data_IF_032842706085
#
_entry.id   IF_032842706085
#
_cell.length_a   1.000
_cell.length_b   1.000
_cell.length_c   1.000
_cell.angle_alpha   90.00
_cell.angle_beta   90.00
_cell.angle_gamma   90.00
#
_symmetry.space_group_name_H-M   'P 1'
#
loop_
_entity.id
_entity.type
_entity.pdbx_description
1 polymer ?
#
# COMPACT_ATOMS: atom_id res chain seq x y z
N UNK A 1 -7.64 -1.47 -22.50
CA UNK A 1 -8.56 -2.68 -21.64
C UNK A 1 -8.06 -3.90 -22.34
N UNK A 2 -6.88 -4.58 -21.21
CA UNK A 2 -7.04 -5.51 -21.53
C UNK A 2 -6.30 -6.68 -20.83
N UNK A 3 -6.73 -7.76 -20.16
CA UNK A 3 -5.63 -8.45 -19.08
C UNK A 3 -4.68 -8.93 -19.81
N UNK A 4 -3.73 -8.99 -18.51
CA UNK A 4 -2.18 -9.14 -18.89
C UNK A 4 -2.03 -11.01 -19.60
N UNK A 5 -1.24 -11.06 -20.25
CA UNK A 5 -0.33 -12.07 -20.58
C UNK A 5 -0.32 -12.85 -19.31
N UNK A 6 0.61 -13.96 -19.27
CA UNK A 6 1.20 -14.68 -18.18
C UNK A 6 2.57 -14.30 -17.75
N UNK A 7 3.31 -13.53 -18.87
CA UNK A 7 4.57 -12.52 -18.79
C UNK A 7 4.52 -11.11 -18.33
N UNK A 8 3.42 -11.04 -18.50
CA UNK A 8 2.86 -9.39 -17.94
C UNK A 8 2.42 -9.00 -16.60
N UNK A 9 2.40 -10.25 -16.32
CA UNK A 9 1.55 -10.66 -15.05
C UNK A 9 2.59 -10.87 -13.98
N UNK A 10 3.36 -11.75 -14.40
CA UNK A 10 4.89 -12.28 -13.63
C UNK A 10 5.35 -10.63 -13.37
N UNK A 11 5.65 -10.19 -14.34
CA UNK A 11 6.57 -9.48 -14.26
C UNK A 11 6.15 -8.29 -13.18
N UNK A 12 4.85 -7.99 -13.18
CA UNK A 12 3.73 -7.16 -12.73
C UNK A 12 4.35 -7.94 -11.11
N UNK A 13 3.71 -8.98 -10.55
CA UNK A 13 4.20 -9.88 -9.25
C UNK A 13 5.16 -9.12 -8.77
N UNK A 14 6.39 -9.66 -9.61
CA UNK A 14 7.53 -9.52 -9.10
C UNK A 14 7.85 -8.11 -8.58
N UNK A 15 7.50 -7.46 -9.42
CA UNK A 15 7.69 -6.00 -8.91
C UNK A 15 6.85 -5.48 -7.82
N UNK A 16 5.72 -5.91 -7.62
CA UNK A 16 5.05 -5.47 -6.32
C UNK A 16 5.69 -6.54 -4.98
N UNK A 17 6.37 -7.70 -5.65
CA UNK A 17 6.77 -8.46 -3.56
C UNK A 17 7.83 -7.64 -3.69
N UNK A 18 8.97 -7.13 -4.77
CA UNK A 18 10.26 -6.37 -4.95
C UNK A 18 9.98 -4.72 -3.84
N UNK A 19 8.49 -4.58 -4.16
CA UNK A 19 8.62 -3.06 -3.37
C UNK A 19 7.28 -3.36 -1.97
N UNK A 20 7.19 -4.27 -1.57
CA UNK A 20 6.48 -4.72 -0.45
C UNK A 20 7.04 -4.07 0.97
N UNK A 21 8.44 -3.99 0.89
CA UNK A 21 9.00 -3.10 1.80
C UNK A 21 9.15 -1.74 2.68
N UNK A 22 9.28 -1.41 3.32
CA UNK A 22 9.18 0.00 4.13
C UNK A 22 9.92 0.40 4.81
N UNK A 23 10.86 1.57 4.87
CA UNK A 23 11.99 2.32 5.28
C UNK A 23 11.87 1.84 7.07
N UNK A 24 12.75 1.15 7.61
CA UNK A 24 12.73 0.77 9.24
C UNK A 24 12.45 1.95 10.07
N UNK A 25 13.38 2.79 9.57
CA UNK A 25 12.91 4.88 10.14
C UNK A 25 11.71 4.64 10.19
N UNK A 26 10.66 4.52 8.96
CA UNK A 26 9.26 4.93 9.02
C UNK A 26 8.44 4.04 10.14
N UNK A 27 8.89 2.37 10.33
CA UNK A 27 8.06 1.49 11.43
C UNK A 27 8.47 2.16 12.70
N UNK A 28 9.98 2.83 13.12
CA UNK A 28 10.22 3.33 14.42
C UNK A 28 9.29 4.62 14.58
N UNK A 29 9.09 5.14 13.37
CA UNK A 29 8.44 6.83 13.81
C UNK A 29 7.19 6.56 13.90
N UNK A 30 6.74 5.27 13.35
CA UNK A 30 4.88 4.35 13.81
C UNK A 30 4.98 4.62 15.32
N UNK A 31 5.91 4.17 16.18
CA UNK A 31 6.17 3.45 17.66
C UNK A 31 5.97 4.89 18.39
N UNK A 32 6.30 6.20 18.08
CA UNK A 32 6.52 7.91 18.40
C UNK A 32 4.87 8.26 18.43
N UNK A 33 3.82 7.43 17.77
CA UNK A 33 2.36 8.00 17.94
C UNK A 33 1.60 7.44 18.99
N UNK A 34 0.34 8.12 19.48
CA UNK A 34 -0.60 7.92 20.23
C UNK A 34 -0.96 6.27 19.93
N UNK A 35 -1.23 5.49 20.70
CA UNK A 35 -1.37 3.75 20.06
C UNK A 35 -3.10 4.31 19.80
N UNK A 36 -3.72 5.25 20.11
CA UNK A 36 -5.48 5.13 19.87
C UNK A 36 -5.74 6.10 18.51
N UNK A 37 -4.24 6.64 18.12
CA UNK A 37 -4.23 7.37 16.88
C UNK A 37 -5.63 6.28 15.81
N UNK A 38 -6.61 7.29 15.25
CA UNK A 38 -7.15 6.67 14.08
C UNK A 38 -6.46 6.16 12.85
N UNK A 39 -6.82 4.86 12.64
CA UNK A 39 -6.07 4.04 11.80
C UNK A 39 -5.95 4.85 9.97
N UNK A 40 -7.05 5.67 9.79
CA UNK A 40 -6.53 6.48 8.53
C UNK A 40 -6.16 7.28 8.92
N UNK A 41 -6.29 8.34 10.02
CA UNK A 41 -5.01 9.19 10.08
C UNK A 41 -3.43 9.50 10.17
N UNK A 42 -3.23 7.82 10.45
CA UNK A 42 -1.84 7.03 10.77
C UNK A 42 -1.99 7.15 8.83
N UNK A 43 -2.62 6.09 8.58
CA UNK A 43 -2.61 5.99 6.85
C UNK A 43 -1.98 7.41 6.16
N UNK A 44 -2.97 8.10 6.33
CA UNK A 44 -2.90 9.68 5.24
C UNK A 44 -1.28 10.19 5.60
N UNK A 45 -1.26 10.12 7.23
CA UNK A 45 0.24 10.77 7.36
C UNK A 45 1.48 9.64 6.51
N UNK A 46 1.35 8.84 6.88
CA UNK A 46 2.19 7.73 6.51
C UNK A 46 2.80 7.06 4.94
N UNK A 47 1.59 7.29 4.53
CA UNK A 47 1.34 7.41 2.62
C UNK A 47 2.07 9.02 2.19
N UNK A 48 1.70 9.26 2.80
CA UNK A 48 2.42 11.30 2.42
C UNK A 48 3.85 11.24 2.83
N UNK A 49 4.13 10.64 3.51
CA UNK A 49 5.43 10.69 4.24
C UNK A 49 6.70 10.05 3.13
N UNK A 50 5.60 8.66 1.98
CA UNK A 50 6.83 8.00 1.33
C UNK A 50 7.65 9.12 0.36
N UNK A 51 6.38 10.17 -0.02
CA UNK A 51 7.62 11.05 -0.48
C UNK A 51 8.62 11.68 0.12
N UNK A 52 8.96 11.50 1.18
CA UNK A 52 10.52 11.85 1.87
C UNK A 52 11.55 11.00 1.68
N UNK A 53 11.33 9.61 1.61
CA UNK A 53 11.71 8.19 0.68
C UNK A 53 12.36 7.50 -0.69
N UNK A 54 11.70 8.70 -1.58
CA UNK A 54 11.76 8.36 -2.88
C UNK A 54 11.69 9.70 -3.57
N UNK A 55 12.27 9.38 -4.54
CA UNK A 55 12.17 10.58 -5.93
C UNK A 55 11.00 10.79 -6.30
N UNK A 56 10.74 11.98 -6.25
CA UNK A 56 9.16 12.51 -6.64
C UNK A 56 9.71 13.68 -8.20
N UNK A 57 10.79 13.67 -9.11
CA UNK A 57 11.30 14.29 -9.42
C UNK A 57 10.71 14.34 -11.15
N UNK A 58 10.55 12.85 -11.31
CA UNK A 58 10.14 12.66 -12.67
C UNK A 58 8.04 12.02 -12.70
N UNK A 59 7.82 12.86 -13.54
CA UNK A 59 6.72 13.30 -14.23
C UNK A 59 6.45 12.22 -15.17
N UNK A 60 7.10 11.49 -15.49
CA UNK A 60 6.63 10.43 -17.17
C UNK A 60 6.04 9.49 -16.62
N UNK A 61 4.88 9.10 -17.65
CA UNK A 61 4.10 7.25 -17.33
C UNK A 61 4.37 6.59 -16.87
N UNK A 62 5.83 6.03 -17.20
CA UNK A 62 6.54 5.12 -16.71
C UNK A 62 6.55 5.22 -15.05
N UNK A 63 7.16 6.02 -14.53
CA UNK A 63 7.38 6.64 -13.36
C UNK A 63 6.34 7.15 -12.19
N UNK A 64 5.14 7.32 -13.24
CA UNK A 64 3.80 7.14 -12.96
C UNK A 64 3.50 5.92 -12.04
N UNK A 65 3.62 4.96 -13.43
CA UNK A 65 3.63 3.56 -12.99
C UNK A 65 4.10 2.67 -11.54
N UNK A 66 5.48 3.12 -11.37
CA UNK A 66 6.08 2.97 -10.99
C UNK A 66 6.01 3.08 -9.08
N UNK A 67 5.35 4.78 -9.45
CA UNK A 67 5.36 5.22 -8.40
C UNK A 67 3.32 4.25 -7.19
N UNK A 68 2.51 4.10 -8.76
CA UNK A 68 1.49 3.07 -8.37
C UNK A 68 2.10 1.70 -7.95
N UNK A 69 2.57 1.47 -8.23
CA UNK A 69 3.03 -0.03 -7.55
C UNK A 69 3.49 -0.14 -6.59
N UNK A 70 4.69 1.12 -5.94
CA UNK A 70 5.09 1.52 -4.94
C UNK A 70 4.20 1.86 -3.66
N UNK A 71 2.73 2.47 -4.16
CA UNK A 71 1.63 2.67 -3.08
C UNK A 71 0.58 1.22 -2.62
N UNK A 72 0.22 0.75 -3.53
CA UNK A 72 -0.03 -0.36 -3.88
C UNK A 72 0.83 -1.63 -2.93
N UNK A 73 2.33 -1.82 -3.50
CA UNK A 73 2.70 -2.75 -2.34
C UNK A 73 2.80 -2.50 -0.76
N UNK A 74 2.92 -1.19 -0.57
CA UNK A 74 3.76 -0.68 0.49
C UNK A 74 2.27 -0.25 1.79
N UNK A 75 1.19 -0.05 0.73
CA UNK A 75 0.41 0.52 1.84
C UNK A 75 -0.21 -0.60 2.74
N UNK A 76 -0.47 -2.04 2.28
CA UNK A 76 -0.73 -3.33 3.49
C UNK A 76 0.64 -3.28 4.46
N UNK A 77 2.43 -2.91 3.87
CA UNK A 77 2.66 -3.17 5.26
C UNK A 77 3.00 -1.92 6.32
N UNK A 78 2.60 -1.17 5.16
CA UNK A 78 2.22 0.24 6.31
C UNK A 78 0.85 -0.02 7.49
N UNK A 79 -0.08 -0.72 7.09
CA UNK A 79 -1.27 -1.26 8.04
C UNK A 79 -0.78 -1.90 8.96
N UNK A 80 -0.01 -2.67 8.48
CA UNK A 80 0.50 -4.08 9.23
C UNK A 80 0.84 -4.48 10.17
N UNK A 81 2.49 -3.00 10.28
CA UNK A 81 3.32 -2.56 10.91
C UNK A 81 2.56 -2.07 11.98
N UNK A 82 1.73 -0.62 11.18
CA UNK A 82 0.91 0.17 12.61
C UNK A 82 0.07 -1.06 13.47
N UNK A 83 -0.32 -1.93 12.98
CA UNK A 83 -1.45 -2.77 13.84
C UNK A 83 -1.22 -3.76 14.90
N UNK A 84 0.25 -3.90 14.54
CA UNK A 84 0.98 -4.61 15.33
C UNK A 84 1.93 -3.78 16.10
N UNK A 85 2.11 -2.79 15.93
CA UNK A 85 2.74 -1.98 16.48
C UNK A 85 2.14 -0.91 17.56
N UNK A 86 0.55 -0.82 17.45
CA UNK A 86 0.04 -0.22 18.24
C UNK A 86 -0.73 -1.31 19.72
N UNK A 87 -0.48 -2.28 18.75
CA UNK A 87 -0.89 -3.28 19.75
C UNK A 87 0.34 -4.04 20.77
N UNK A 88 1.45 -3.09 20.59
CA UNK A 88 2.86 -3.72 21.32
C UNK A 88 3.54 -5.67 20.88
N UNK A 89 2.93 -5.65 19.89
CA UNK A 89 3.57 -6.93 18.96
C UNK A 89 4.59 -6.59 18.04
N UNK A 90 5.95 -7.66 17.90
CA UNK A 90 7.00 -7.11 16.79
C UNK A 90 6.29 -7.32 15.49
N UNK A 91 6.77 -6.21 14.36
CA UNK A 91 6.48 -6.09 13.20
C UNK A 91 6.84 -7.74 12.63
N UNK A 92 5.87 -8.03 11.59
CA UNK A 92 6.11 -9.22 10.37
C UNK A 92 6.65 -8.85 9.54
N UNK A 93 7.51 -9.30 8.75
CA UNK A 93 8.47 -8.72 7.50
C UNK A 93 7.21 -9.82 6.48
N UNK A 94 7.47 -9.06 5.14
CA UNK A 94 6.64 -9.36 4.46
C UNK A 94 7.09 -10.75 3.53
N UNK A 95 6.33 -12.18 3.45
CA UNK A 95 7.14 -13.41 2.85
C UNK A 95 6.70 -13.01 1.40
N UNK A 96 7.77 -13.36 0.12
CA UNK A 96 7.60 -13.29 -1.00
C UNK A 96 7.13 -14.47 -1.75
N UNK A 97 6.66 -15.28 -1.00
CA UNK A 97 5.78 -16.72 -1.50
C UNK A 97 4.67 -16.39 -1.30
N UNK A 98 3.71 -15.28 -1.04
CA UNK A 98 2.44 -15.31 -0.96
C UNK A 98 2.07 -14.29 -1.67
N UNK A 99 0.71 -14.30 -2.17
CA UNK A 99 -0.16 -13.78 -3.07
C UNK A 99 -0.25 -11.91 -2.15
N UNK A 100 -0.76 -10.93 -2.53
CA UNK A 100 -0.87 -9.73 -2.22
C UNK A 100 -1.47 -10.35 -0.75
N UNK A 101 -2.53 -10.65 -1.11
CA UNK A 101 -3.94 -10.98 -0.06
C UNK A 101 -3.13 -11.65 0.95
N UNK A 102 -2.52 -12.57 1.07
CA UNK A 102 -2.00 -13.37 1.61
C UNK A 102 -0.77 -12.78 2.52
N UNK A 103 -0.40 -12.32 2.02
CA UNK A 103 0.78 -11.66 2.11
C UNK A 103 0.36 -10.18 3.47
N UNK A 104 -0.67 -9.56 3.08
CA UNK A 104 -1.28 -8.54 4.14
C UNK A 104 -1.84 -9.32 5.19
N UNK A 105 -2.56 -10.21 5.18
CA UNK A 105 -3.40 -11.05 6.29
C UNK A 105 -2.33 -11.86 7.10
N UNK A 106 -0.87 -12.45 6.32
CA UNK A 106 -0.08 -12.83 6.95
C UNK A 106 0.73 -11.75 8.00
N UNK A 107 0.72 -10.23 7.42
CA UNK A 107 1.76 -9.66 8.09
C UNK A 107 1.14 -9.13 9.05
N UNK A 108 -0.50 -8.90 9.18
CA UNK A 108 -1.25 -9.21 10.41
C UNK A 108 -1.36 -9.42 11.61
N UNK A 109 -1.58 -10.58 11.34
CA UNK A 109 -1.86 -11.73 12.08
C UNK A 109 -0.16 -12.65 12.80
N UNK A 110 0.94 -12.47 11.57
CA UNK A 110 1.80 -13.53 12.04
C UNK A 110 1.81 -14.79 11.47
N UNK A 111 0.29 -15.29 11.26
CA UNK A 111 -0.22 -16.78 10.59
C UNK A 111 -0.49 -17.02 8.77
N UNK A 112 0.33 -17.73 8.70
CA UNK A 112 -0.23 -17.83 7.26
C UNK A 112 -1.85 -17.93 6.94
N UNK A 113 -2.53 -17.46 6.44
CA UNK A 113 -4.18 -17.49 6.52
C UNK A 113 -4.75 -18.69 5.62
N UNK A 114 -5.95 -19.29 5.84
CA UNK A 114 -6.61 -20.59 5.25
C UNK A 114 -6.44 -19.79 3.73
N UNK A 115 -7.01 -21.18 2.80
CA UNK A 115 -6.78 -20.85 1.67
C UNK A 115 -8.40 -20.01 1.32
N UNK A 116 -9.28 -20.28 2.05
CA UNK A 116 -10.72 -19.52 2.08
C UNK A 116 -10.51 -18.32 2.59
N UNK A 117 -9.68 -17.99 3.17
CA UNK A 117 -9.72 -16.37 4.06
C UNK A 117 -9.07 -15.46 2.90
N UNK A 118 -7.84 -15.87 2.33
CA UNK A 118 -7.12 -15.79 1.36
C UNK A 118 -8.10 -14.98 0.36
N UNK A 119 -8.81 -16.32 0.03
CA UNK A 119 -9.64 -16.00 -1.60
C UNK A 119 -10.71 -15.33 -1.37
N UNK A 120 -11.53 -14.91 0.29
CA UNK A 120 -12.50 -13.86 0.51
C UNK A 120 -11.49 -12.75 0.33
N UNK A 121 -10.76 -11.95 0.97
CA UNK A 121 -9.91 -11.26 1.38
C UNK A 121 -9.52 -10.80 -0.18
N UNK A 122 -8.94 -11.35 -1.02
CA UNK A 122 -8.24 -11.36 -2.56
C UNK A 122 -9.59 -10.70 -3.03
N UNK A 123 -10.89 -11.31 -3.23
CA UNK A 123 -12.09 -10.92 -3.62
C UNK A 123 -12.52 -9.43 -3.22
N UNK A 124 -12.47 -9.13 -2.05
CA UNK A 124 -12.83 -7.90 -1.29
C UNK A 124 -11.77 -6.88 -1.74
N UNK A 125 -10.65 -7.61 -1.94
CA UNK A 125 -9.70 -6.20 -2.73
C UNK A 125 -9.94 -5.77 -4.37
N UNK A 126 -10.46 -6.77 -5.14
CA UNK A 126 -11.07 -7.13 -6.47
C UNK A 126 -12.24 -5.78 -6.33
N UNK A 127 -13.00 -5.80 -5.70
CA UNK A 127 -14.62 -4.99 -5.18
C UNK A 127 -14.51 -3.41 -5.03
N UNK A 128 -13.57 -3.62 -4.37
CA UNK A 128 -12.71 -1.71 -4.12
C UNK A 128 -11.99 -1.59 -4.77
N UNK A 129 -10.97 -2.11 -5.43
CA UNK A 129 -10.08 -1.62 -6.38
C UNK A 129 -10.40 -0.34 -7.24
N UNK A 130 -12.11 0.02 -7.80
CA UNK A 130 -12.28 1.45 -8.49
C UNK A 130 -13.62 1.23 -8.71
N UNK A 131 -14.02 2.70 -8.22
CA UNK A 131 -15.59 2.81 -7.93
C UNK A 131 -16.11 4.64 -8.76
N UNK A 132 -15.17 4.31 -10.05
CA UNK A 132 -15.20 5.78 -10.94
C UNK A 132 -14.91 7.21 -10.04
N UNK A 133 -15.58 8.21 -10.73
CA UNK A 133 -15.50 9.67 -9.38
C UNK A 133 -16.02 9.21 -8.19
N UNK A 134 -16.27 8.17 -7.51
CA UNK A 134 -16.16 8.61 -6.43
C UNK A 134 -15.43 9.34 -5.62
N UNK A 135 -15.86 10.40 -4.29
CA UNK A 135 -15.65 11.23 -3.86
C UNK A 135 -13.64 11.67 -3.60
N UNK A 136 -13.24 10.08 -2.97
CA UNK A 136 -12.15 9.96 -2.83
C UNK A 136 -11.02 9.92 -4.62
N UNK A 137 -11.62 9.23 -5.48
CA UNK A 137 -11.32 9.48 -6.51
C UNK A 137 -11.25 11.09 -6.89
N UNK A 138 -12.26 11.76 -7.08
CA UNK A 138 -12.45 12.88 -7.11
C UNK A 138 -11.42 14.02 -6.94
N UNK A 139 -11.35 13.74 -4.96
CA UNK A 139 -10.42 14.83 -4.84
C UNK A 139 -8.94 14.27 -5.07
N UNK A 140 -8.71 12.88 -5.33
CA UNK A 140 -6.68 12.83 -5.61
C UNK A 140 -6.57 13.16 -7.15
N UNK A 141 -7.88 13.64 -7.61
CA UNK A 141 -8.00 14.28 -9.33
C UNK A 141 -7.60 15.78 -9.03
N UNK A 142 -8.19 16.43 -8.11
CA UNK A 142 -7.77 17.67 -8.02
C UNK A 142 -7.03 18.02 -7.73
N UNK A 143 -6.08 17.31 -6.33
CA UNK A 143 -4.76 17.12 -5.89
C UNK A 143 -3.95 17.37 -7.24
N UNK A 144 -3.93 16.25 -8.00
CA UNK A 144 -3.25 15.78 -8.86
C UNK A 144 -2.89 17.26 -10.12
N UNK A 145 -4.15 17.89 -10.41
CA UNK A 145 -4.62 18.88 -11.06
C UNK A 145 -3.25 19.71 -10.84
N UNK A 146 -3.36 20.31 -9.92
CA UNK A 146 -2.49 21.21 -9.07
C UNK A 146 -0.58 20.75 -9.57
N UNK A 147 -0.21 19.70 -10.40
CA UNK A 147 0.67 19.10 -10.39
C UNK A 147 1.20 18.51 -8.77
N UNK A 148 0.99 18.55 -8.08
CA UNK A 148 1.22 17.69 -6.82
C UNK A 148 1.52 15.96 -7.27
N UNK A 149 2.59 15.59 -6.55
CA UNK A 149 2.81 14.32 -6.91
C UNK A 149 1.82 13.51 -6.41
N UNK A 150 1.95 11.91 -6.47
CA UNK A 150 1.21 10.91 -6.27
C UNK A 150 0.80 10.42 -4.69
N UNK A 151 1.84 10.37 -3.89
CA UNK A 151 1.77 10.30 -2.45
C UNK A 151 0.51 11.67 -2.05
N UNK A 152 0.84 12.58 -2.40
CA UNK A 152 0.14 13.28 -1.85
C UNK A 152 -0.88 13.76 -2.05
N UNK A 153 -1.28 13.06 -3.70
CA UNK A 153 -2.65 12.81 -4.25
C UNK A 153 -3.99 11.36 -3.57
N UNK A 154 -2.84 10.88 -3.23
CA UNK A 154 -3.45 9.61 -2.98
C UNK A 154 -3.58 9.47 -1.06
N UNK A 155 -2.67 10.61 -0.42
CA UNK A 155 -2.85 10.93 0.61
C UNK A 155 -4.32 11.68 1.21
N UNK A 156 -4.65 12.55 0.15
CA UNK A 156 -5.73 13.30 0.29
C UNK A 156 -7.04 12.85 0.19
N UNK A 157 -7.42 11.61 -1.04
CA UNK A 157 -8.17 10.77 -1.16
C UNK A 157 -8.85 9.64 0.26
#
# INVERSE_FOLDING_TARGET
DKLPTKNELNEFNTKLIEAREIPKQMQKNMANWRKDADPMDMLQAFVSALAGYYDEEFFSKEASYDKAINLIAKVPTIIASWQRIRNGLEVVDSDPSLSHAANFLYMMSGEKPDIEVEKIFDVCLILHADHTFNASTFTARQVASTRAHMYSASSAA
#
